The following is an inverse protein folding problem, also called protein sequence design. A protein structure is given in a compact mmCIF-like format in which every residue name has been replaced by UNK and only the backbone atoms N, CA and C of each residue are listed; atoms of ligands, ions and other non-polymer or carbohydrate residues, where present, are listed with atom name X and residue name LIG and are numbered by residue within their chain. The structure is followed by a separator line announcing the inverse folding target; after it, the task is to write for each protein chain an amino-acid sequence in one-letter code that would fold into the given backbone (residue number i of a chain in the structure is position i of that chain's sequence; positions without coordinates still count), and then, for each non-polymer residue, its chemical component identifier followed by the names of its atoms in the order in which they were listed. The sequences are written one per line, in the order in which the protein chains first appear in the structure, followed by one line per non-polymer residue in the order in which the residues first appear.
data_IF_046849298773
#
_entry.id   IF_046849298773
#
_cell.length_a   1.000
_cell.length_b   1.000
_cell.length_c   1.000
_cell.angle_alpha   90.00
_cell.angle_beta   90.00
_cell.angle_gamma   90.00
#
_symmetry.space_group_name_H-M   'P 1'
#
loop_
_entity.id
_entity.type
_entity.pdbx_description
1 polymer ?
#
# COMPACT_ATOMS: atom_id res chain seq x y z
N UNK A 1 2.40 -23.81 21.02
CA UNK A 1 4.08 -23.48 20.80
C UNK A 1 4.67 -24.80 20.97
N UNK A 2 5.82 -25.27 20.25
CA UNK A 2 5.95 -26.90 20.14
C UNK A 2 7.62 -26.50 20.40
N UNK A 3 7.50 -27.37 21.49
CA UNK A 3 9.28 -27.51 21.77
C UNK A 3 9.86 -29.09 22.14
N UNK A 4 10.87 -28.89 21.27
CA UNK A 4 12.22 -30.03 21.20
C UNK A 4 12.25 -30.74 22.53
N UNK A 5 12.56 -31.60 22.77
CA UNK A 5 12.74 -32.53 23.76
C UNK A 5 13.66 -32.02 25.19
N UNK A 6 14.83 -31.10 24.29
CA UNK A 6 16.00 -30.43 25.18
C UNK A 6 15.43 -29.06 24.91
N UNK A 7 14.16 -28.63 25.16
CA UNK A 7 13.58 -27.25 25.82
C UNK A 7 13.31 -25.91 24.60
N UNK A 8 14.30 -26.66 22.95
CA UNK A 8 14.33 -25.75 22.12
C UNK A 8 13.12 -25.25 21.53
N UNK A 9 12.60 -24.28 21.14
CA UNK A 9 11.20 -23.78 20.90
C UNK A 9 11.68 -24.30 19.09
N UNK A 10 10.78 -24.92 18.57
CA UNK A 10 10.72 -25.13 17.28
C UNK A 10 9.26 -24.15 16.28
N UNK A 11 9.94 -23.37 15.92
CA UNK A 11 9.56 -22.65 14.57
C UNK A 11 9.28 -23.50 13.42
N UNK A 12 8.33 -24.36 12.89
CA UNK A 12 8.08 -24.93 12.31
C UNK A 12 7.55 -23.84 10.97
N UNK A 13 7.25 -22.55 11.00
CA UNK A 13 7.18 -21.48 10.10
C UNK A 13 8.91 -20.64 9.64
N UNK A 14 9.77 -21.81 10.37
CA UNK A 14 11.41 -21.07 9.94
C UNK A 14 11.46 -21.82 8.97
N UNK A 15 11.00 -23.46 8.90
CA UNK A 15 11.26 -23.99 7.22
C UNK A 15 10.50 -23.49 6.70
N UNK A 16 9.85 -22.40 6.35
CA UNK A 16 9.03 -21.98 5.05
C UNK A 16 9.92 -20.32 4.87
N UNK A 17 10.62 -19.93 5.75
CA UNK A 17 11.22 -18.58 6.05
C UNK A 17 12.65 -18.30 6.21
N UNK A 18 12.92 -18.05 5.27
CA UNK A 18 14.59 -17.19 5.60
C UNK A 18 14.73 -16.01 6.67
N UNK A 19 14.45 -16.82 8.05
CA UNK A 19 14.62 -16.12 9.04
C UNK A 19 13.54 -16.36 10.37
N UNK A 20 14.03 -15.88 11.46
CA UNK A 20 13.32 -15.74 12.48
C UNK A 20 11.66 -14.89 12.78
N UNK A 21 10.89 -15.47 12.57
CA UNK A 21 9.62 -14.88 12.16
C UNK A 21 8.42 -14.68 13.15
N UNK A 22 9.04 -13.82 14.39
CA UNK A 22 8.58 -13.89 15.56
C UNK A 22 7.37 -12.60 15.07
N UNK A 23 7.37 -11.80 14.06
CA UNK A 23 6.71 -10.84 13.85
C UNK A 23 4.82 -11.21 13.23
N UNK A 24 4.79 -12.43 13.16
CA UNK A 24 4.13 -13.62 12.39
C UNK A 24 3.00 -13.88 13.63
N UNK A 25 3.54 -14.42 15.02
CA UNK A 25 2.95 -14.83 15.86
C UNK A 25 3.06 -14.22 17.16
N UNK A 26 4.41 -13.40 17.50
CA UNK A 26 4.34 -12.83 18.61
C UNK A 26 3.33 -10.86 18.88
N UNK A 27 2.52 -10.62 17.21
CA UNK A 27 1.90 -9.62 17.86
C UNK A 27 0.54 -9.87 18.56
N UNK A 28 0.41 -9.60 20.12
CA UNK A 28 -0.87 -9.59 20.45
C UNK A 28 -2.09 -9.64 20.03
N UNK A 29 -2.10 -8.57 19.43
CA UNK A 29 -3.28 -9.15 18.36
C UNK A 29 -3.96 -10.06 17.71
N UNK A 30 -2.62 -10.38 17.09
CA UNK A 30 -2.76 -11.73 16.58
C UNK A 30 -3.00 -13.15 17.15
N UNK A 31 -1.88 -12.97 18.42
CA UNK A 31 -2.86 -14.10 19.29
C UNK A 31 -3.96 -13.89 19.49
N UNK A 32 -4.86 -12.69 20.08
CA UNK A 32 -6.08 -12.25 20.52
C UNK A 32 -7.27 -13.29 19.88
N UNK A 33 -6.88 -13.08 18.42
CA UNK A 33 -7.38 -13.90 17.35
C UNK A 33 -7.37 -15.00 17.29
N UNK A 34 -6.03 -15.39 17.67
CA UNK A 34 -6.08 -16.92 17.25
C UNK A 34 -5.42 -16.67 15.90
N UNK A 35 -4.90 -16.10 15.06
CA UNK A 35 -4.41 -15.59 13.84
C UNK A 35 -3.36 -15.87 13.51
N UNK A 36 -2.80 -17.01 12.15
CA UNK A 36 -1.30 -16.40 12.15
C UNK A 36 -1.35 -16.08 10.76
N UNK A 37 -0.22 -15.52 10.80
CA UNK A 37 -0.18 -14.88 9.48
C UNK A 37 0.66 -15.53 8.16
N UNK A 38 0.40 -16.00 7.05
CA UNK A 38 0.58 -16.83 6.38
C UNK A 38 1.87 -16.81 5.52
N UNK A 39 2.62 -15.52 5.66
CA UNK A 39 3.16 -15.01 4.33
C UNK A 39 4.89 -15.12 4.54
N UNK A 40 5.23 -16.24 4.08
CA UNK A 40 6.90 -16.79 4.22
C UNK A 40 7.41 -16.04 3.70
N UNK A 41 7.11 -15.54 2.53
CA UNK A 41 8.53 -14.36 1.31
C UNK A 41 8.56 -13.17 2.28
N UNK A 42 8.35 -13.18 2.70
CA UNK A 42 7.98 -11.34 3.34
C UNK A 42 8.66 -11.41 4.84
N UNK A 43 9.57 -10.74 4.96
CA UNK A 43 9.61 -10.19 6.54
C UNK A 43 8.94 -9.23 6.94
N UNK A 44 8.48 -8.54 6.57
CA UNK A 44 6.90 -7.55 6.39
C UNK A 44 6.17 -7.70 5.60
N UNK A 45 4.68 -7.95 6.00
CA UNK A 45 3.60 -8.36 5.38
C UNK A 45 2.99 -7.06 4.64
N UNK A 46 3.07 -5.66 5.11
CA UNK A 46 2.27 -4.56 4.57
C UNK A 46 3.37 -4.52 2.68
N UNK A 47 4.90 -5.10 3.20
CA UNK A 47 5.68 -4.98 1.97
C UNK A 47 5.05 -5.49 0.84
N UNK A 48 4.54 -7.48 1.22
CA UNK A 48 4.09 -7.67 0.45
C UNK A 48 2.83 -7.44 -0.04
N UNK A 49 2.08 -6.89 0.57
CA UNK A 49 0.70 -6.27 -0.04
C UNK A 49 1.15 -5.24 -0.74
N UNK A 50 1.85 -4.02 -0.39
CA UNK A 50 2.43 -3.14 -1.72
C UNK A 50 2.43 -3.88 -3.04
N UNK A 51 3.60 -4.71 -2.72
CA UNK A 51 4.20 -5.15 -4.27
C UNK A 51 3.09 -5.68 -5.26
N UNK A 52 2.59 -6.84 -4.49
CA UNK A 52 1.18 -7.88 -5.23
C UNK A 52 0.02 -6.83 -5.37
N UNK A 53 0.17 -5.28 -4.71
CA UNK A 53 -1.30 -4.57 -5.29
C UNK A 53 -0.52 -3.71 -6.58
N UNK A 54 0.51 -3.29 -6.44
CA UNK A 54 1.29 -2.78 -7.48
C UNK A 54 1.56 -3.35 -8.76
N UNK A 55 1.49 -4.99 -8.97
CA UNK A 55 1.96 -5.99 -10.08
C UNK A 55 0.68 -5.88 -10.60
N UNK A 56 -0.62 -6.05 -9.48
CA UNK A 56 -1.65 -6.48 -9.86
C UNK A 56 -2.59 -5.10 -10.96
N UNK A 57 -1.95 -4.40 -10.11
CA UNK A 57 -2.26 -2.81 -10.96
C UNK A 57 -1.76 -2.60 -12.32
N UNK A 58 -0.18 -2.81 -12.37
CA UNK A 58 0.08 -2.80 -13.61
C UNK A 58 -0.15 -3.80 -14.72
N UNK A 59 -0.81 -4.67 -14.35
CA UNK A 59 -1.13 -6.33 -14.99
C UNK A 59 -2.72 -5.20 -15.56
N UNK A 60 -3.30 -4.72 -14.83
CA UNK A 60 -4.60 -4.04 -15.21
C UNK A 60 -4.57 -3.09 -16.42
N UNK A 61 -3.64 -2.18 -15.88
CA UNK A 61 -2.89 -0.79 -16.84
C UNK A 61 -2.44 -1.62 -18.48
N UNK A 62 -2.01 -2.47 -18.19
CA UNK A 62 -1.30 -3.31 -20.01
C UNK A 62 -2.32 -3.84 -20.24
N UNK A 63 -3.17 -4.30 -20.16
CA UNK A 63 -4.55 -5.51 -20.83
C UNK A 63 -5.74 -4.78 -20.81
N UNK A 64 -5.48 -3.77 -20.10
CA UNK A 64 -6.85 -2.79 -19.87
C UNK A 64 -8.18 -3.32 -19.72
N UNK A 65 -8.02 -4.25 -18.55
CA UNK A 65 -9.54 -4.93 -18.87
C UNK A 65 -9.56 -5.64 -17.36
N UNK A 66 -10.62 -5.40 -16.89
CA UNK A 66 -11.16 -6.40 -15.58
C UNK A 66 -11.29 -7.23 -15.69
N UNK A 67 -10.72 -8.29 -15.34
CA UNK A 67 -10.68 -9.73 -14.75
C UNK A 67 -10.86 -10.36 -13.57
N UNK A 68 -11.39 -11.55 -13.79
CA UNK A 68 -10.77 -12.56 -12.55
C UNK A 68 -9.20 -12.14 -11.93
N UNK A 69 -8.42 -12.73 -12.53
CA UNK A 69 -6.92 -12.05 -12.17
C UNK A 69 -6.98 -11.23 -11.33
N UNK A 70 -7.57 -9.71 -11.83
CA UNK A 70 -7.22 -8.26 -11.31
C UNK A 70 -7.66 -8.16 -9.58
N UNK A 71 -9.16 -9.29 -9.53
CA UNK A 71 -9.89 -9.55 -8.53
C UNK A 71 -8.78 -10.43 -7.56
N UNK A 72 -8.41 -11.21 -8.08
CA UNK A 72 -7.49 -12.63 -7.45
C UNK A 72 -6.10 -11.74 -6.80
N UNK A 73 -5.54 -11.18 -7.47
CA UNK A 73 -4.62 -10.23 -6.69
C UNK A 73 -4.38 -9.42 -6.00
N UNK A 74 -5.55 -8.38 -6.12
CA UNK A 74 -6.48 -7.64 -4.90
C UNK A 74 -6.71 -8.54 -3.32
N UNK A 75 -7.33 -9.32 -3.88
CA UNK A 75 -7.34 -10.56 -2.63
C UNK A 75 -6.44 -11.05 -1.96
N UNK A 76 -5.49 -11.37 -2.76
CA UNK A 76 -4.18 -12.16 -2.45
C UNK A 76 -3.85 -11.55 -1.98
N UNK A 77 -3.48 -9.80 -2.01
CA UNK A 77 -2.85 -8.56 -1.70
C UNK A 77 -3.63 -8.74 0.08
N UNK A 78 -4.91 -8.64 -0.01
CA UNK A 78 -5.70 -8.61 1.50
C UNK A 78 -5.45 -9.79 2.08
N UNK A 79 -5.17 -10.85 1.78
CA UNK A 79 -4.95 -12.26 2.71
C UNK A 79 -3.15 -12.35 3.22
N UNK A 80 -2.33 -10.89 3.10
CA UNK A 80 -1.46 -10.87 3.90
C UNK A 80 -1.25 -10.33 5.13
N UNK A 81 -3.03 -9.96 5.10
CA UNK A 81 -3.57 -9.64 6.82
C UNK A 81 -3.00 -8.00 7.47
N UNK A 82 -2.08 -7.64 6.02
CA UNK A 82 -1.37 -6.43 6.57
C UNK A 82 -2.80 -5.49 6.89
N UNK A 83 -2.86 -4.77 7.79
CA UNK A 83 -3.76 -2.99 7.52
C UNK A 83 -3.74 -2.51 6.84
N UNK A 84 -2.89 -1.47 6.14
CA UNK A 84 -2.75 -1.03 5.38
C UNK A 84 -3.23 -2.14 3.83
N UNK A 85 -2.67 -3.15 3.77
CA UNK A 85 -2.88 -3.51 2.79
C UNK A 85 -4.66 -4.24 2.22
N UNK A 86 -5.12 -4.31 3.35
CA UNK A 86 -6.61 -4.63 3.82
C UNK A 86 -7.47 -3.22 2.95
N UNK A 87 -7.40 -2.40 3.37
CA UNK A 87 -7.93 -1.22 3.44
C UNK A 87 -7.32 -0.68 1.88
N UNK A 88 -6.15 -0.19 1.48
CA UNK A 88 -5.75 -0.03 -0.02
C UNK A 88 -6.63 -0.82 -0.97
N UNK A 89 -6.51 -2.38 -1.03
CA UNK A 89 -7.31 -3.20 -1.64
C UNK A 89 -8.66 -2.84 -1.76
N UNK A 90 -9.57 -3.07 -0.54
CA UNK A 90 -10.86 -2.95 -0.58
C UNK A 90 -11.28 -1.44 -1.31
N UNK A 91 -10.90 -0.34 -0.80
CA UNK A 91 -10.72 1.05 -1.50
C UNK A 91 -10.50 0.44 -3.41
N UNK A 92 -9.08 0.04 -3.71
CA UNK A 92 -9.31 -0.25 -5.04
C UNK A 92 -10.34 -1.18 -6.14
N UNK A 93 -10.38 -2.28 -5.05
CA UNK A 93 -11.93 -3.06 -5.61
C UNK A 93 -13.21 -1.87 -5.71
N UNK A 94 -13.27 -1.16 -4.40
CA UNK A 94 -14.77 0.01 -4.79
C UNK A 94 -14.70 0.39 -5.87
N UNK A 95 -13.61 1.06 -6.29
CA UNK A 95 -13.53 2.17 -6.96
C UNK A 95 -13.32 1.33 -8.77
N UNK A 96 -12.82 0.19 -8.48
CA UNK A 96 -13.47 -0.70 -9.93
C UNK A 96 -14.68 -1.13 -10.23
N UNK A 97 -15.36 -1.03 -9.31
CA UNK A 97 -16.75 -1.34 -9.54
C UNK A 97 -17.60 -0.08 -9.45
N UNK A 98 -17.47 0.58 -9.25
CA UNK A 98 -17.53 1.86 -9.66
C UNK A 98 -17.78 2.52 -11.00
N UNK A 99 -16.45 2.51 -11.50
CA UNK A 99 -16.48 2.70 -13.38
C UNK A 99 -16.44 1.72 -14.12
N UNK A 100 -16.32 0.44 -13.61
CA UNK A 100 -16.44 -0.23 -14.71
C UNK A 100 -18.22 -0.48 -15.04
N UNK A 101 -18.68 -0.06 -16.02
CA UNK A 101 -20.31 -0.48 -15.94
C UNK A 101 -20.76 -1.40 -16.55
N UNK A 102 -19.62 -2.27 -16.92
CA UNK A 102 -20.31 -3.46 -18.02
C UNK A 102 -21.03 -4.26 -17.65
N UNK A 103 -22.42 -4.76 -17.90
CA UNK A 103 -23.31 -6.03 -17.63
C UNK A 103 -24.74 -5.85 -16.29
N UNK A 104 -25.57 -6.16 -16.53
CA UNK A 104 -26.76 -6.22 -15.90
C UNK A 104 -26.48 -7.09 -14.54
N UNK A 105 -25.91 -8.13 -14.44
CA UNK A 105 -25.09 -9.13 -13.65
C UNK A 105 -24.56 -8.39 -12.78
N UNK A 106 -24.13 -7.17 -13.29
CA UNK A 106 -23.21 -6.58 -12.21
C UNK A 106 -23.78 -5.57 -11.44
N UNK A 107 -25.49 -5.03 -11.62
CA UNK A 107 -25.76 -4.64 -10.66
C UNK A 107 -26.02 -4.76 -9.06
N UNK A 108 -26.49 -5.78 -8.81
CA UNK A 108 -26.65 -6.43 -7.53
C UNK A 108 -25.18 -6.64 -7.12
N UNK A 109 -24.52 -7.35 -7.91
CA UNK A 109 -23.06 -7.32 -7.10
C UNK A 109 -22.46 -6.09 -7.06
N UNK A 110 -22.29 -5.13 -7.95
CA UNK A 110 -21.78 -3.33 -7.92
C UNK A 110 -22.26 -3.12 -6.68
N UNK A 111 -23.78 -3.31 -6.38
CA UNK A 111 -24.02 -1.98 -5.44
C UNK A 111 -25.09 -3.27 -3.72
N UNK A 112 -24.90 -4.26 -4.25
CA UNK A 112 -24.85 -4.98 -2.81
C UNK A 112 -23.83 -5.96 -2.21
N UNK A 113 -23.84 -6.31 -2.93
CA UNK A 113 -22.63 -7.70 -2.34
C UNK A 113 -21.23 -6.81 -2.23
N UNK A 114 -20.71 -6.13 -3.14
CA UNK A 114 -19.17 -5.98 -3.05
C UNK A 114 -19.19 -4.66 -2.09
N UNK A 115 -20.16 -3.60 -1.69
CA UNK A 115 -19.92 -2.61 -1.12
C UNK A 115 -20.10 -3.12 0.33
N UNK A 116 -20.91 -4.35 0.28
CA UNK A 116 -21.31 -4.72 1.89
C UNK A 116 -19.91 -5.61 2.31
N UNK A 117 -18.98 -6.51 0.91
CA UNK A 117 -17.89 -7.05 1.64
C UNK A 117 -16.89 -6.26 2.17
N UNK A 118 -16.95 -4.97 0.98
CA UNK A 118 -15.52 -4.06 1.12
C UNK A 118 -15.90 -3.35 2.82
N UNK A 119 -17.42 -2.87 2.94
CA UNK A 119 -17.63 -1.96 4.26
C UNK A 119 -17.53 -3.18 5.12
N UNK A 120 -17.94 -4.93 5.63
CA UNK A 120 -17.19 -5.54 6.20
C UNK A 120 -15.80 -5.92 6.58
N UNK A 121 -15.28 -5.50 5.40
CA UNK A 121 -13.89 -5.76 6.00
C UNK A 121 -13.34 -4.66 5.92
N UNK A 122 -13.55 -3.30 5.72
CA UNK A 122 -13.84 -2.43 6.36
C UNK A 122 -13.81 -2.09 7.53
N UNK A 123 -14.83 -2.69 8.32
CA UNK A 123 -15.77 -2.96 9.49
C UNK A 123 -14.95 -3.33 10.28
N UNK A 124 -14.44 -4.96 9.79
CA UNK A 124 -12.87 -5.75 10.74
C UNK A 124 -11.98 -4.87 10.66
N UNK A 125 -11.41 -4.13 9.56
CA UNK A 125 -10.58 -3.45 9.92
C UNK A 125 -10.32 -2.40 10.73
N UNK A 126 -11.47 -1.57 10.83
CA UNK A 126 -11.97 -0.89 12.20
C UNK A 126 -11.81 -1.53 13.39
N UNK A 127 -11.75 -2.97 14.03
CA UNK A 127 -12.06 -2.81 14.65
C UNK A 127 -10.97 -4.11 15.28
N UNK A 128 -9.92 -4.40 14.20
CA UNK A 128 -8.90 -4.59 14.66
C UNK A 128 -7.95 -3.70 14.65
N UNK A 129 -8.12 -2.27 13.95
CA UNK A 129 -7.37 -1.04 14.47
C UNK A 129 -7.59 -0.52 15.62
N UNK A 130 -8.68 -0.59 16.52
CA UNK A 130 -9.31 -0.36 17.74
C UNK A 130 -8.21 -1.11 18.26
N UNK A 131 -8.22 -2.15 18.18
CA UNK A 131 -7.69 -3.31 19.17
C UNK A 131 -5.94 -3.19 19.18
N UNK A 132 -5.57 -2.67 18.22
CA UNK A 132 -4.18 -2.44 18.48
C UNK A 132 -3.72 -0.81 19.09
N UNK A 133 -4.78 -0.01 18.70
CA UNK A 133 -4.74 1.26 19.55
C UNK A 133 -4.98 1.23 20.83
N UNK A 134 -5.76 0.09 21.35
CA UNK A 134 -5.75 0.31 22.50
C UNK A 134 -4.79 -0.52 23.58
N UNK A 135 -4.51 -1.17 22.64
CA UNK A 135 -3.10 -2.49 23.25
C UNK A 135 -1.67 -1.18 23.59
N UNK A 136 -1.48 -1.20 25.01
CA UNK A 136 -0.26 0.13 25.23
C UNK A 136 1.07 -0.96 24.92
N UNK A 137 1.37 -2.04 25.28
CA UNK A 137 2.37 -2.55 24.16
C UNK A 137 2.56 -2.53 22.91
N UNK A 138 1.82 -2.08 21.78
CA UNK A 138 1.48 -1.60 20.71
C UNK A 138 2.24 -0.43 20.43
N UNK A 139 3.34 -0.10 18.98
CA UNK A 139 3.30 1.05 19.20
C UNK A 139 2.47 2.03 18.07
N UNK A 140 2.41 3.44 19.06
CA UNK A 140 1.49 4.34 18.82
C UNK A 140 1.20 4.88 17.93
N UNK A 141 0.96 4.50 16.56
CA UNK A 141 0.72 4.78 15.14
C UNK A 141 0.18 5.99 14.71
N UNK A 142 -0.76 6.80 15.55
CA UNK A 142 -1.37 7.86 15.88
C UNK A 142 -0.47 8.91 16.18
N UNK A 143 0.45 9.04 17.15
CA UNK A 143 1.14 9.98 17.63
C UNK A 143 2.43 10.18 17.00
N UNK A 144 2.99 9.17 16.62
CA UNK A 144 4.08 9.09 15.41
C UNK A 144 3.83 9.95 14.40
N UNK A 145 2.61 9.28 13.78
CA UNK A 145 1.97 9.92 12.82
C UNK A 145 2.24 11.98 13.19
N UNK A 146 1.45 12.15 14.20
CA UNK A 146 1.07 13.46 14.12
C UNK A 146 2.60 14.51 14.72
N UNK A 147 3.58 13.66 15.14
CA UNK A 147 4.47 14.15 15.06
C UNK A 147 5.45 14.49 14.04
N UNK A 148 5.29 13.29 12.71
CA UNK A 148 5.66 13.63 11.71
C UNK A 148 5.38 14.69 10.90
N UNK A 149 3.54 15.10 11.09
CA UNK A 149 2.94 16.21 10.03
C UNK A 149 3.34 17.56 11.06
N UNK A 150 3.72 17.46 12.51
CA UNK A 150 4.33 18.66 12.94
C UNK A 150 5.57 18.94 12.76
N UNK A 151 6.25 17.98 12.63
CA UNK A 151 7.82 18.45 11.79
C UNK A 151 7.78 18.84 10.25
N UNK A 152 6.68 18.57 9.38
CA UNK A 152 6.53 18.77 8.34
C UNK A 152 5.96 20.35 8.30
N UNK A 153 5.45 20.50 9.49
CA UNK A 153 4.82 21.52 9.42
C UNK A 153 5.49 22.89 9.84
N UNK A 154 6.85 22.56 11.01
CA UNK A 154 7.27 23.20 11.38
C UNK A 154 8.44 23.42 10.54
N UNK A 155 8.79 23.03 9.64
CA UNK A 155 10.13 22.83 8.56
C UNK A 155 10.08 24.47 7.47
N UNK A 156 11.15 25.23 7.46
CA UNK A 156 11.28 26.76 6.90
C UNK A 156 10.72 26.60 5.32
N UNK A 157 9.89 27.82 5.20
CA UNK A 157 9.42 27.71 3.85
C UNK A 157 9.87 27.67 2.64
N UNK A 158 11.12 27.12 2.72
CA UNK A 158 12.12 26.84 1.47
C UNK A 158 12.05 25.54 0.90
N UNK A 159 12.08 24.78 2.23
CA UNK A 159 12.01 23.44 2.16
C UNK A 159 10.23 22.84 2.14
N UNK A 160 9.17 23.49 2.27
CA UNK A 160 8.24 23.27 1.85
C UNK A 160 8.37 23.31 0.38
N UNK A 161 8.44 24.01 -0.30
CA UNK A 161 8.69 24.36 -1.96
C UNK A 161 9.85 23.47 -2.62
N UNK A 162 10.82 23.53 -2.10
CA UNK A 162 11.80 22.47 -2.93
C UNK A 162 11.76 21.35 -2.59
N UNK A 163 11.56 20.57 -1.02
CA UNK A 163 11.99 19.93 -0.51
C UNK A 163 13.29 19.37 0.47
N UNK A 164 13.41 18.73 0.90
CA UNK A 164 14.48 17.77 1.95
C UNK A 164 15.35 17.23 1.24
N UNK A 165 15.48 17.23 -0.49
CA UNK A 165 15.76 15.87 -0.93
C UNK A 165 15.83 14.70 -0.48
N UNK A 166 16.39 13.56 -1.26
CA UNK A 166 15.91 12.02 -0.91
C UNK A 166 17.07 12.20 0.57
N UNK A 167 16.74 12.31 1.44
CA UNK A 167 18.07 12.16 2.18
C UNK A 167 17.64 11.13 2.97
N UNK A 168 17.87 10.09 3.12
CA UNK A 168 18.22 9.24 4.09
C UNK A 168 18.36 10.07 6.06
N UNK A 169 17.45 10.04 6.92
CA UNK A 169 17.96 10.53 8.07
C UNK A 169 18.63 9.60 8.40
N UNK A 170 20.00 9.97 8.66
CA UNK A 170 21.48 9.21 8.81
C UNK A 170 21.42 9.11 10.39
N UNK A 171 20.54 10.04 11.17
CA UNK A 171 20.40 10.07 12.45
C UNK A 171 19.05 10.48 12.91
N UNK A 172 18.79 9.43 13.52
CA UNK A 172 17.00 9.95 14.58
C UNK A 172 16.47 10.98 15.41
N UNK A 173 15.98 11.65 15.01
CA UNK A 173 15.18 13.09 14.83
C UNK A 173 14.48 13.06 16.35
N UNK A 174 15.10 13.54 17.05
CA UNK A 174 13.83 13.55 19.00
C UNK A 174 13.18 14.65 18.77
N UNK A 175 11.27 14.55 18.74
CA UNK A 175 10.59 15.19 18.78
C UNK A 175 9.24 14.81 19.53
N UNK A 176 9.02 15.85 20.65
CA UNK A 176 7.71 15.30 21.24
C UNK A 176 8.12 14.13 21.98
N UNK A 177 8.86 13.45 22.42
CA UNK A 177 8.85 12.25 23.17
C UNK A 177 9.56 10.70 22.11
N UNK A 178 9.13 11.10 20.68
CA UNK A 178 9.04 10.04 19.98
C UNK A 178 10.65 10.36 19.00
N UNK A 179 11.44 9.01 19.11
CA UNK A 179 12.15 8.94 17.60
C UNK A 179 11.51 8.74 16.42
N UNK A 180 11.82 9.98 15.47
CA UNK A 180 11.54 9.90 14.17
C UNK A 180 13.03 8.55 13.32
N UNK A 181 12.67 8.06 12.59
CA UNK A 181 13.97 7.46 11.72
C UNK A 181 13.26 7.42 10.16
N UNK A 182 13.90 7.75 9.20
CA UNK A 182 13.88 7.78 7.98
C UNK A 182 12.78 6.97 7.45
N UNK A 183 13.07 5.43 8.03
CA UNK A 183 11.81 4.78 7.77
C UNK A 183 10.31 5.17 8.45
N UNK A 184 10.52 6.05 8.90
CA UNK A 184 8.93 6.48 9.16
C UNK A 184 8.51 7.33 8.92
N UNK A 185 9.57 8.17 8.09
CA UNK A 185 8.38 8.87 6.62
C UNK A 185 8.56 8.24 5.68
N UNK A 186 9.02 7.21 5.65
CA UNK A 186 8.74 6.28 4.24
C UNK A 186 7.63 5.45 4.29
N UNK A 187 7.39 4.76 5.84
CA UNK A 187 6.37 4.17 5.90
C UNK A 187 4.83 4.86 6.24
N UNK A 188 4.87 6.08 6.08
CA UNK A 188 3.62 7.28 6.18
C UNK A 188 2.93 6.91 5.04
N UNK A 189 3.17 6.68 3.77
CA UNK A 189 2.74 6.72 2.45
C UNK A 189 3.34 7.86 1.51
N UNK A 190 3.49 7.65 -0.01
CA UNK A 190 4.51 7.67 -0.61
C UNK A 190 4.40 9.23 -0.82
N UNK A 191 3.52 9.82 -1.11
CA UNK A 191 2.57 10.97 -1.07
C UNK A 191 3.56 12.04 -0.07
N UNK A 192 3.10 11.74 1.29
CA UNK A 192 3.55 12.26 2.37
C UNK A 192 5.38 12.45 1.91
N UNK A 193 5.54 11.32 1.84
CA UNK A 193 7.56 11.45 1.67
C UNK A 193 7.27 12.20 0.10
N UNK A 194 6.89 11.88 -0.65
CA UNK A 194 7.23 12.70 -2.09
C UNK A 194 6.90 13.87 -1.76
N UNK A 195 6.11 14.49 -1.08
CA UNK A 195 6.13 15.84 -0.41
C UNK A 195 7.19 16.48 0.12
N UNK A 196 7.61 15.15 1.12
CA UNK A 196 8.53 16.41 2.38
C UNK A 196 10.42 15.80 1.30
N UNK A 197 10.43 14.92 0.44
CA UNK A 197 11.65 14.68 -0.22
C UNK A 197 11.66 15.82 -1.51
N UNK A 198 10.38 16.49 -2.51
CA UNK A 198 10.44 17.15 -3.44
C UNK A 198 9.44 18.47 -3.19
N UNK A 199 9.16 18.74 -2.20
CA UNK A 199 8.21 19.60 -1.89
C UNK A 199 6.76 19.73 -2.61
N UNK A 200 6.72 21.34 -2.70
CA UNK A 200 5.59 21.11 -3.71
C UNK A 200 5.54 20.96 -4.95
N UNK A 201 6.76 21.34 -5.17
CA UNK A 201 7.17 21.62 -7.00
C UNK A 201 6.77 20.08 -7.54
N UNK A 202 8.40 19.22 -6.43
CA UNK A 202 8.25 17.79 -7.56
C UNK A 202 6.95 17.11 -7.15
N UNK A 203 5.94 17.61 -5.66
CA UNK A 203 4.74 16.70 -5.48
C UNK A 203 3.47 17.11 -6.94
N UNK A 204 3.74 18.64 -6.81
CA UNK A 204 3.00 18.98 -8.29
C UNK A 204 3.44 18.32 -9.72
N UNK A 205 4.82 18.09 -9.86
CA UNK A 205 4.88 18.01 -11.00
C UNK A 205 4.37 16.34 -11.46
N UNK A 206 4.73 15.74 -10.63
CA UNK A 206 4.35 14.18 -10.35
C UNK A 206 2.71 14.10 -10.67
N UNK A 207 2.14 14.74 -9.73
CA UNK A 207 0.51 14.87 -10.01
C UNK A 207 0.15 15.35 -11.20
N UNK A 208 0.81 16.32 -12.07
CA UNK A 208 0.55 16.86 -13.20
C UNK A 208 0.95 15.60 -14.25
N UNK A 209 2.54 15.17 -14.06
CA UNK A 209 2.97 13.74 -14.68
C UNK A 209 1.70 12.69 -14.84
N UNK A 210 1.30 12.53 -13.90
CA UNK A 210 0.52 10.86 -13.90
C UNK A 210 -1.10 11.23 -14.53
N UNK A 211 -1.52 12.54 -14.28
CA UNK A 211 -2.60 12.90 -14.86
C UNK A 211 -2.37 12.72 -16.45
N UNK A 212 -1.68 13.28 -16.81
CA UNK A 212 -0.89 13.67 -18.24
C UNK A 212 -1.07 11.64 -18.74
N UNK A 213 -0.65 11.16 -18.10
CA UNK A 213 -0.43 9.55 -19.05
C UNK A 213 -1.37 9.18 -18.27
N UNK A 214 -2.13 8.93 -17.33
CA UNK A 214 -3.51 8.18 -16.62
C UNK A 214 -4.55 9.11 -17.11
N UNK A 215 -5.08 9.27 -18.50
CA UNK A 215 -6.14 9.88 -18.59
C UNK A 215 -7.60 9.55 -18.31
N UNK A 216 -7.44 8.45 -18.17
CA UNK A 216 -8.56 7.59 -17.91
C UNK A 216 -9.02 7.47 -15.94
N UNK A 217 -10.28 8.17 -15.78
CA UNK A 217 -10.25 8.40 -14.11
C UNK A 217 -10.04 7.25 -13.29
N UNK A 218 -10.87 5.42 -13.83
CA UNK A 218 -10.89 4.54 -12.96
C UNK A 218 -9.34 4.69 -12.51
N UNK A 219 -8.13 4.27 -13.61
CA UNK A 219 -6.66 4.02 -13.56
C UNK A 219 -5.80 5.29 -12.56
N UNK A 220 -6.29 6.08 -13.22
CA UNK A 220 -5.82 7.54 -12.21
C UNK A 220 -6.06 7.54 -10.82
N UNK A 221 -7.24 7.23 -10.50
CA UNK A 221 -7.81 7.23 -8.94
C UNK A 221 -6.70 6.11 -8.67
N UNK A 222 -6.97 4.88 -8.97
CA UNK A 222 -6.36 3.66 -8.40
C UNK A 222 -4.86 3.66 -8.31
N UNK A 223 -4.15 4.26 -9.11
CA UNK A 223 -2.87 4.99 -9.01
C UNK A 223 -2.58 5.91 -7.74
N UNK A 224 -3.35 6.45 -7.62
CA UNK A 224 -2.89 7.24 -5.94
C UNK A 224 -3.73 6.34 -5.00
N UNK A 225 -4.34 5.64 -4.53
CA UNK A 225 -4.50 4.86 -4.08
C UNK A 225 -3.98 3.57 -3.20
N UNK A 226 -3.00 2.94 -4.66
CA UNK A 226 -1.99 1.91 -4.71
C UNK A 226 -0.75 3.11 -3.82
N UNK A 227 -0.40 4.04 -4.37
CA UNK A 227 0.52 4.84 -4.05
C UNK A 227 0.64 5.00 -2.53
N UNK A 228 -0.53 4.73 -1.98
CA UNK A 228 -0.60 5.22 -0.34
C UNK A 228 -0.48 3.86 0.22
N UNK A 229 0.53 3.06 -0.17
CA UNK A 229 0.99 1.41 0.05
C UNK A 229 2.54 2.12 0.98
N UNK A 230 2.50 0.94 1.39
CA UNK A 230 3.87 1.05 2.48
C UNK A 230 5.42 0.64 1.26
N UNK A 231 5.35 1.44 0.60
CA UNK A 231 6.94 1.52 -0.38
C UNK A 231 6.83 2.80 -0.97
N UNK A 232 8.51 2.79 -1.29
CA UNK A 232 9.20 4.05 -1.62
C UNK A 232 10.01 4.25 -3.03
N UNK A 233 10.31 5.24 -3.06
CA UNK A 233 10.91 5.28 -4.56
C UNK A 233 12.17 4.68 -4.46
N UNK A 234 12.75 3.84 -3.30
CA UNK A 234 14.36 3.35 -3.81
C UNK A 234 13.92 2.08 -3.70
N UNK A 235 12.68 1.35 -3.44
CA UNK A 235 12.47 -0.10 -4.09
C UNK A 235 11.96 -0.36 -5.27
N UNK A 236 12.48 -1.22 -6.21
CA UNK A 236 12.43 -1.70 -7.50
C UNK A 236 10.87 -1.84 -8.23
N UNK A 237 9.67 -2.03 -7.42
CA UNK A 237 8.60 -2.13 -7.70
C UNK A 237 7.78 -0.92 -8.02
N UNK A 238 8.92 0.25 -7.09
CA UNK A 238 8.43 1.62 -7.74
C UNK A 238 8.47 2.11 -9.56
N UNK A 239 9.90 1.75 -9.39
CA UNK A 239 10.19 2.19 -10.80
C UNK A 239 10.03 1.04 -11.78
N UNK A 240 9.20 0.42 -11.79
CA UNK A 240 8.72 -0.61 -12.52
C UNK A 240 7.38 -0.11 -12.97
N UNK A 241 6.51 0.61 -11.30
CA UNK A 241 5.03 0.58 -11.77
C UNK A 241 5.15 2.67 -12.94
N UNK A 242 6.31 3.21 -12.31
CA UNK A 242 6.47 4.42 -13.33
C UNK A 242 7.10 3.75 -15.05
N UNK A 243 7.15 2.53 -15.01
CA UNK A 243 8.08 2.63 -16.24
C UNK A 243 6.91 2.14 -17.25
N UNK A 244 5.90 1.47 -16.46
CA UNK A 244 4.41 0.94 -16.93
C UNK A 244 3.86 2.02 -17.26
N UNK A 245 3.68 3.12 -16.16
CA UNK A 245 2.46 3.92 -16.63
C UNK A 245 3.50 4.91 -17.48
N UNK A 246 4.79 5.17 -18.00
CA UNK A 246 5.52 5.83 -18.69
C UNK A 246 5.02 5.06 -20.39
N UNK A 247 5.25 4.31 -20.49
CA UNK A 247 5.08 3.50 -21.15
C UNK A 247 3.93 3.54 -22.31
N UNK A 248 2.58 3.81 -21.67
CA UNK A 248 1.20 4.30 -22.05
C UNK A 248 1.21 5.23 -23.07
N UNK A 249 1.04 5.00 -24.78
CA UNK A 249 1.11 6.10 -25.62
C UNK A 249 0.03 6.73 -25.58
N UNK A 250 0.60 8.35 -25.69
CA UNK A 250 -0.09 9.81 -25.76
C UNK A 250 -1.20 9.52 -26.56
N UNK A 251 -0.61 9.02 -27.38
CA UNK A 251 -1.62 8.80 -28.95
C UNK A 251 -1.79 7.75 -29.60
N UNK A 252 -3.13 7.35 -29.32
CA UNK A 252 -3.18 5.71 -29.67
C UNK A 252 -3.51 5.45 -31.14
N UNK A 253 -3.58 6.38 -31.76
CA UNK A 253 -3.69 6.20 -33.31
C UNK A 253 -2.30 6.01 -34.27
N UNK A 254 -1.10 6.10 -33.53
CA UNK A 254 0.05 6.20 -34.51
C UNK A 254 0.92 4.30 -34.02
N UNK A 255 0.39 3.71 -33.10
CA UNK A 255 0.98 2.47 -32.44
C UNK A 255 0.57 1.87 -33.55
N UNK A 256 -0.93 1.46 -33.64
CA UNK A 256 -1.82 1.05 -34.18
C UNK A 256 -2.26 1.46 -35.72
N UNK A 257 -1.43 1.02 -36.58
CA UNK A 257 -1.23 1.03 -37.82
C UNK A 257 -3.28 0.75 -38.05
N UNK A 258 -3.64 1.58 -38.88
CA UNK A 258 -5.21 1.53 -39.53
C UNK A 258 -5.38 0.09 -40.22
N UNK A 259 -5.91 -0.93 -38.97
CA UNK A 259 -6.94 -1.53 -39.29
C UNK A 259 -7.96 -1.06 -39.64
N UNK A 260 -7.99 -0.31 -41.26
CA UNK A 260 -9.23 0.16 -41.73
C UNK A 260 -9.17 -0.78 -42.66
N UNK A 261 -10.60 -1.90 -42.55
CA UNK A 261 -10.55 -2.98 -43.82
C UNK A 261 -12.05 -3.88 -43.45
#
# INVERSE_FOLDING_TARGET
MVYWVGGYYVDFNSLFSFGYSESRYLSKTLQEFEIIRPTSFFTEPSNASAVISIVTFCYLILLKKVDGYVFLGFISSMMTLSTAGILICSISISVIFIFNRSGIKSIILRYGLIPVISFTLIALFLMFSYERLNNVSEYDMLATRSVLVDMILNQDSLFHILGNGINVISTPVYSKGYYIYDYTIRDSGFLLNLYYSFGIFGTMAFVVWSRIKLKDNMHFILFFIILNGKFDYLQPVFWMLIFIVSMIPRNRSAVLGNEGG
#
